data_IF_819319446431
#
_entry.id   IF_819319446431
#
_cell.length_a   1.000
_cell.length_b   1.000
_cell.length_c   1.000
_cell.angle_alpha   90.00
_cell.angle_beta   90.00
_cell.angle_gamma   90.00
#
_symmetry.space_group_name_H-M   'P 1'
#
loop_
_entity.id
_entity.type
_entity.pdbx_description
1 polymer ?
#
# COMPACT_ATOMS: atom_id res chain seq x y z
N UNK A 1 11.19 10.11 -9.15
CA UNK A 1 10.48 9.07 -8.67
C UNK A 1 10.92 8.00 -7.88
N UNK A 2 10.30 7.60 -6.99
CA UNK A 2 10.86 6.09 -6.04
C UNK A 2 9.73 5.65 -5.71
N UNK A 3 10.19 4.24 -4.93
CA UNK A 3 9.62 3.60 -4.93
C UNK A 3 9.79 2.82 -3.19
N UNK A 4 8.85 2.76 -2.48
CA UNK A 4 8.85 2.64 -1.24
C UNK A 4 7.86 1.56 0.08
N UNK A 5 8.18 1.19 0.62
CA UNK A 5 7.47 0.30 1.68
C UNK A 5 6.65 1.33 2.60
N UNK A 6 7.49 2.96 2.36
CA UNK A 6 7.05 4.00 3.75
C UNK A 6 7.34 3.76 4.46
N UNK A 7 8.24 3.23 4.64
CA UNK A 7 9.02 2.84 6.36
C UNK A 7 10.61 3.75 6.07
N UNK A 8 11.27 4.22 7.15
CA UNK A 8 12.35 5.23 6.94
C UNK A 8 12.71 6.13 8.18
N UNK A 9 13.88 6.84 8.11
CA UNK A 9 14.20 7.67 8.85
C UNK A 9 13.82 8.71 9.08
N UNK A 10 13.05 9.63 9.89
CA UNK A 10 11.75 11.10 9.06
C UNK A 10 13.25 11.90 8.97
N UNK A 11 14.68 12.07 9.61
CA UNK A 11 15.49 13.40 9.69
C UNK A 11 15.66 13.38 8.36
N UNK A 12 15.21 12.19 7.22
CA UNK A 12 16.05 12.37 5.72
C UNK A 12 15.19 12.91 4.86
N UNK A 13 13.59 12.58 5.49
CA UNK A 13 12.16 12.75 4.97
C UNK A 13 12.58 14.53 3.91
N UNK A 14 13.10 15.73 4.79
CA UNK A 14 13.31 17.29 3.95
C UNK A 14 13.89 17.03 2.77
N UNK A 15 15.12 16.27 2.54
CA UNK A 15 15.96 16.09 2.02
C UNK A 15 15.78 15.15 0.70
N UNK A 16 15.05 14.89 0.56
CA UNK A 16 14.68 13.38 -0.51
C UNK A 16 13.14 14.00 -0.99
N UNK A 17 11.85 14.24 -0.25
CA UNK A 17 10.67 14.47 -0.67
C UNK A 17 10.24 15.70 -1.55
N UNK A 18 11.10 16.57 -0.88
CA UNK A 18 11.23 17.47 -1.91
C UNK A 18 11.76 17.29 -4.01
N UNK A 19 12.14 16.71 -3.59
CA UNK A 19 12.89 16.17 -5.13
C UNK A 19 11.85 14.83 -5.79
N UNK A 20 11.17 14.86 -5.22
CA UNK A 20 9.99 13.39 -5.80
C UNK A 20 8.55 13.47 -6.71
N UNK A 21 8.80 13.49 -7.50
CA UNK A 21 7.71 13.94 -8.24
C UNK A 21 6.44 12.67 -8.86
N UNK A 22 6.71 11.56 -8.16
CA UNK A 22 6.38 10.30 -7.97
C UNK A 22 6.55 9.55 -6.71
N UNK A 23 5.49 9.26 -6.28
CA UNK A 23 6.32 8.07 -4.82
C UNK A 23 5.23 7.26 -5.31
N UNK A 24 5.62 5.71 -5.24
CA UNK A 24 5.19 3.82 -5.44
C UNK A 24 5.38 3.92 -4.14
N UNK A 25 4.00 3.48 -3.60
CA UNK A 25 3.41 3.63 -2.17
C UNK A 25 3.05 1.90 -2.10
N UNK A 26 3.48 1.31 -1.36
CA UNK A 26 3.07 -0.22 -0.84
C UNK A 26 2.62 -0.19 0.31
N UNK A 27 1.01 -0.56 0.57
CA UNK A 27 -0.29 -0.67 1.54
C UNK A 27 0.55 -2.37 1.73
N UNK A 28 1.07 -3.06 2.70
CA UNK A 28 1.04 -4.09 3.20
C UNK A 28 -0.17 -4.42 3.76
N UNK A 29 -0.29 -3.77 4.84
CA UNK A 29 -1.41 -4.34 5.55
C UNK A 29 -1.93 -3.19 6.61
N UNK A 30 -3.21 -3.54 7.05
CA UNK A 30 -4.69 -2.36 7.82
C UNK A 30 -4.59 -2.30 9.16
N UNK A 31 -4.05 -2.93 9.57
CA UNK A 31 -4.06 -3.26 11.09
C UNK A 31 -2.55 -3.79 12.01
N UNK A 32 -2.43 -3.31 13.43
CA UNK A 32 -1.01 -2.96 13.78
C UNK A 32 -0.43 -4.94 13.89
N UNK A 33 -1.83 -5.50 14.24
CA UNK A 33 -1.16 -7.48 14.05
C UNK A 33 -0.97 -8.15 12.48
N UNK A 34 -1.61 -7.56 11.88
CA UNK A 34 -1.13 -8.05 10.65
C UNK A 34 0.37 -7.56 9.96
N UNK A 35 0.34 -5.79 9.97
CA UNK A 35 1.24 -5.45 9.89
C UNK A 35 2.68 -5.87 10.24
N UNK A 36 2.41 -6.21 11.39
CA UNK A 36 3.66 -7.15 12.49
C UNK A 36 3.80 -8.36 12.39
N UNK A 37 2.63 -8.97 11.74
CA UNK A 37 2.72 -10.50 11.16
C UNK A 37 4.19 -10.65 9.87
N UNK A 38 3.07 -9.93 9.09
CA UNK A 38 3.74 -9.19 7.79
C UNK A 38 5.05 -8.55 7.34
N UNK A 39 5.29 -7.67 8.03
CA UNK A 39 6.21 -6.51 7.57
C UNK A 39 7.46 -6.74 9.25
N UNK A 40 7.01 -7.26 9.89
CA UNK A 40 7.89 -7.17 11.47
C UNK A 40 8.36 -5.79 11.75
N UNK A 41 7.55 -5.19 11.97
CA UNK A 41 7.28 -3.82 12.32
C UNK A 41 5.66 -3.42 12.64
N UNK A 42 5.60 -2.42 13.55
CA UNK A 42 4.51 -1.14 13.57
C UNK A 42 4.28 -0.59 12.39
N UNK A 43 2.52 -1.15 12.50
CA UNK A 43 2.24 0.35 11.38
C UNK A 43 2.29 1.23 11.58
N UNK A 44 2.82 1.90 12.54
CA UNK A 44 2.68 3.12 13.09
C UNK A 44 4.19 4.08 12.49
N UNK A 45 5.07 3.31 11.93
CA UNK A 45 5.97 3.87 11.13
C UNK A 45 5.61 3.89 9.81
N UNK A 46 4.93 3.36 9.18
CA UNK A 46 4.13 3.29 7.85
C UNK A 46 3.43 4.63 7.72
N UNK A 47 2.37 4.63 9.14
CA UNK A 47 1.11 5.62 9.32
C UNK A 47 2.19 7.14 9.48
N UNK A 48 2.57 7.41 9.97
CA UNK A 48 4.03 8.00 10.72
C UNK A 48 4.70 8.90 9.31
N UNK A 49 4.94 8.18 8.05
CA UNK A 49 5.68 8.13 6.92
C UNK A 49 4.63 9.14 6.24
N UNK A 50 3.32 8.28 5.87
CA UNK A 50 2.21 9.03 5.19
C UNK A 50 1.82 10.32 5.45
N UNK A 51 1.47 10.97 6.62
CA UNK A 51 1.19 11.71 7.11
C UNK A 51 1.76 13.06 7.38
N UNK A 52 3.78 12.52 7.39
CA UNK A 52 4.57 13.58 7.32
C UNK A 52 4.60 13.87 5.80
N UNK A 53 4.28 13.30 4.60
CA UNK A 53 4.58 13.88 3.45
C UNK A 53 4.51 14.83 2.98
N UNK A 54 3.61 15.95 3.26
CA UNK A 54 3.25 17.40 3.24
C UNK A 54 4.12 17.88 3.68
N UNK A 55 4.16 17.73 5.15
CA UNK A 55 4.59 18.87 6.58
C UNK A 55 6.80 18.44 5.76
N UNK A 56 6.67 17.45 5.33
CA UNK A 56 8.74 17.19 4.56
C UNK A 56 8.80 17.47 3.03
N UNK A 57 7.61 18.29 2.20
CA UNK A 57 7.77 19.53 1.28
C UNK A 57 7.66 18.25 -0.24
N UNK A 58 7.05 17.01 0.40
CA UNK A 58 6.30 16.37 -0.85
C UNK A 58 5.12 17.12 -1.25
N UNK A 59 4.94 17.11 -2.61
CA UNK A 59 4.06 17.87 -3.50
C UNK A 59 3.82 17.19 -4.72
N UNK A 60 4.39 15.48 -4.74
CA UNK A 60 3.79 14.56 -6.16
C UNK A 60 2.87 13.55 -5.56
N UNK A 61 2.63 13.08 -6.39
CA UNK A 61 1.50 12.09 -7.03
C UNK A 61 1.83 10.81 -6.36
N UNK A 62 1.12 9.94 -5.95
CA UNK A 62 0.92 8.96 -5.19
C UNK A 62 0.82 7.61 -6.34
N UNK A 63 1.52 6.68 -6.82
CA UNK A 63 0.86 5.50 -6.88
C UNK A 63 1.19 4.16 -6.13
N UNK A 64 -0.33 4.54 -5.43
CA UNK A 64 -0.46 3.08 -3.99
C UNK A 64 -0.49 1.60 -5.10
N UNK A 65 -0.07 0.73 -4.39
CA UNK A 65 0.01 -0.53 -4.60
C UNK A 65 -0.08 -1.21 -3.34
N UNK A 66 -1.21 -1.93 -3.62
CA UNK A 66 -1.27 -3.88 -2.73
C UNK A 66 -0.88 -4.57 -3.06
N UNK A 67 -0.27 -5.79 -2.66
CA UNK A 67 -0.49 -6.54 -3.35
C UNK A 67 -1.07 -7.63 -2.76
N UNK A 68 -1.68 -8.43 -3.34
CA UNK A 68 -3.20 -9.24 -3.38
C UNK A 68 -3.03 -10.76 -3.01
N UNK A 69 -3.28 -10.69 -1.64
CA UNK A 69 -3.11 -12.64 -1.14
C UNK A 69 -4.49 -13.40 -1.22
N UNK A 70 -4.35 -14.36 -2.15
CA UNK A 70 -5.52 -15.16 -1.79
C UNK A 70 -6.10 -16.03 -0.75
N UNK A 71 -7.37 -15.54 -0.49
CA UNK A 71 -7.29 -16.02 1.28
C UNK A 71 -7.23 -14.82 2.34
N UNK A 72 -6.96 -13.78 1.60
CA UNK A 72 -6.48 -12.73 2.77
C UNK A 72 -6.67 -11.48 2.65
N UNK A 73 -6.41 -11.00 1.28
CA UNK A 73 -6.96 -9.64 1.08
C UNK A 73 -7.54 -9.67 -0.11
N UNK A 74 -8.06 -10.71 -0.97
CA UNK A 74 -8.91 -10.92 -1.79
C UNK A 74 -10.43 -10.86 -1.34
N UNK A 75 -10.94 -9.81 -0.72
CA UNK A 75 -11.93 -9.55 -0.42
C UNK A 75 -12.26 -7.96 -0.03
N UNK A 76 -13.73 -8.45 0.38
CA UNK A 76 -14.84 -6.39 0.20
C UNK A 76 -13.88 -5.84 1.33
N UNK A 77 -13.67 -6.54 2.84
CA UNK A 77 -13.22 -5.84 4.18
C UNK A 77 -11.94 -5.43 4.39
N UNK A 78 -11.44 -6.10 3.39
CA UNK A 78 -9.60 -5.62 2.97
C UNK A 78 -9.60 -4.40 2.14
N UNK A 79 -10.90 -4.26 0.95
CA UNK A 79 -10.45 -3.27 -0.16
C UNK A 79 -11.08 -1.77 0.61
N UNK A 80 -11.73 -2.30 1.62
CA UNK A 80 -12.45 -1.20 2.16
C UNK A 80 -11.46 -0.56 3.58
N UNK A 81 -11.02 -2.02 4.04
CA UNK A 81 -9.82 -1.42 4.78
C UNK A 81 -8.25 -0.57 4.21
N UNK A 82 -8.48 -1.16 3.00
CA UNK A 82 -7.53 -0.42 2.19
C UNK A 82 -7.27 1.16 1.52
N UNK A 83 -8.75 1.29 1.06
CA UNK A 83 -9.73 2.91 1.09
C UNK A 83 -9.24 3.54 2.21
N UNK A 84 -9.74 3.06 3.59
CA UNK A 84 -9.75 3.93 4.67
C UNK A 84 -8.53 4.38 4.99
N UNK A 85 -7.44 3.19 4.96
CA UNK A 85 -5.84 3.64 5.34
C UNK A 85 -5.53 4.56 5.08
N UNK A 86 -5.67 5.10 3.24
CA UNK A 86 -4.63 6.19 2.66
C UNK A 86 -5.97 7.51 3.08
N UNK A 87 -6.79 7.23 3.47
CA UNK A 87 -7.55 8.36 3.82
C UNK A 87 -7.12 9.62 4.04
N UNK A 88 -5.58 9.77 4.77
CA UNK A 88 -4.91 10.47 5.15
C UNK A 88 -4.40 12.13 4.02
N UNK A 89 -3.69 10.77 2.87
CA UNK A 89 -3.46 11.15 1.63
C UNK A 89 -4.23 11.06 0.36
N UNK A 90 -5.11 11.16 0.47
CA UNK A 90 -6.30 10.30 -0.80
C UNK A 90 -6.20 11.06 -1.67
N UNK A 91 -5.47 12.54 -1.05
CA UNK A 91 -5.65 13.59 -2.27
C UNK A 91 -4.64 13.56 -3.34
N UNK A 92 -3.83 13.30 -2.59
CA UNK A 92 -2.17 13.03 -3.46
C UNK A 92 -1.96 11.63 -4.58
N UNK A 93 -3.38 10.72 -4.16
CA UNK A 93 -3.10 9.22 -4.54
C UNK A 93 -4.12 8.92 -6.36
N UNK A 94 -2.78 9.41 -6.91
CA UNK A 94 -3.30 9.51 -8.59
C UNK A 94 -4.16 8.08 -9.24
N UNK A 95 -3.25 7.15 -8.42
CA UNK A 95 -3.45 5.78 -9.18
C UNK A 95 -3.31 4.76 -7.86
N UNK A 96 -4.65 3.73 -7.68
CA UNK A 96 -4.32 2.38 -6.75
C UNK A 96 -4.25 1.18 -7.68
N UNK A 97 -3.50 0.34 -7.60
CA UNK A 97 -3.08 -0.88 -8.32
C UNK A 97 -2.85 -1.92 -7.46
N UNK A 98 -3.78 -3.08 -7.66
CA UNK A 98 -3.79 -4.19 -7.07
C UNK A 98 -2.89 -5.23 -8.17
N UNK A 99 -1.71 -5.73 -7.11
CA UNK A 99 -0.70 -6.60 -7.93
C UNK A 99 -0.96 -7.97 -7.30
N UNK A 100 -1.41 -8.96 -8.48
CA UNK A 100 -1.35 -10.31 -7.90
C UNK A 100 -0.14 -10.89 -7.02
N UNK A 101 -1.00 -11.60 -6.51
CA UNK A 101 0.60 -12.63 -5.43
C UNK A 101 1.27 -13.44 -6.61
N UNK A 102 2.42 -13.83 -6.88
CA UNK A 102 2.99 -14.43 -7.58
C UNK A 102 4.31 -15.11 -6.87
N UNK A 103 4.31 -16.83 -7.16
CA UNK A 103 5.90 -17.16 -6.23
C UNK A 103 6.79 -17.40 -6.80
N UNK A 104 7.35 -16.33 -7.91
CA UNK A 104 8.74 -16.08 -8.57
C UNK A 104 9.59 -15.99 -7.48
N UNK A 105 9.83 -15.35 -6.09
CA UNK A 105 10.37 -14.83 -5.15
C UNK A 105 10.73 -16.52 -4.50
N UNK A 106 10.07 -17.79 -4.86
CA UNK A 106 10.56 -18.50 -3.82
C UNK A 106 12.05 -19.06 -3.62
N UNK A 107 12.33 -19.01 -5.27
CA UNK A 107 13.73 -19.90 -5.27
C UNK A 107 15.36 -18.82 -4.50
N UNK A 108 14.67 -17.68 -4.66
CA UNK A 108 15.58 -16.93 -3.83
C UNK A 108 15.74 -17.26 -2.41
N UNK A 109 14.58 -17.63 -1.47
CA UNK A 109 14.82 -18.06 -0.62
C UNK A 109 15.50 -19.35 -0.05
N UNK A 110 14.92 -20.17 -1.04
CA UNK A 110 15.70 -21.40 -1.05
C UNK A 110 17.50 -21.64 -1.31
N UNK A 111 17.85 -20.34 -2.45
CA UNK A 111 19.11 -20.05 -2.54
C UNK A 111 19.79 -20.00 -0.60
N UNK A 112 18.94 -18.99 -0.43
CA UNK A 112 19.52 -18.23 1.00
C UNK A 112 19.11 -19.46 2.30
N UNK A 113 18.47 -20.61 2.08
CA UNK A 113 18.25 -21.76 3.04
C UNK A 113 17.49 -20.93 4.10
N UNK A 114 16.91 -19.52 3.81
CA UNK A 114 15.37 -19.40 4.42
C UNK A 114 14.26 -20.02 3.88
N UNK A 115 13.74 -20.46 5.35
CA UNK A 115 11.91 -20.44 5.18
C UNK A 115 11.07 -19.21 4.49
N UNK A 116 10.34 -19.55 3.28
CA UNK A 116 9.46 -18.71 2.52
C UNK A 116 7.90 -19.25 3.33
N UNK A 117 7.61 -17.92 4.35
CA UNK A 117 6.60 -18.30 4.97
C UNK A 117 4.98 -18.21 3.83
N UNK A 118 5.27 -17.83 3.25
CA UNK A 118 4.32 -17.79 2.12
C UNK A 118 4.19 -19.12 1.15
N UNK A 119 5.43 -20.28 1.27
CA UNK A 119 5.50 -21.42 0.20
C UNK A 119 3.92 -22.26 -0.12
N UNK A 120 3.24 -22.43 1.23
CA UNK A 120 1.85 -22.98 0.53
C UNK A 120 0.81 -22.34 -0.16
N UNK A 121 1.35 -20.69 -0.52
CA UNK A 121 0.18 -20.08 -1.19
C UNK A 121 0.44 -20.14 -2.51
N UNK A 122 -1.31 -20.58 -3.28
CA UNK A 122 -0.97 -20.93 -4.90
C UNK A 122 -1.15 -19.32 -5.27
N UNK A 123 -0.62 -18.45 -6.47
CA UNK A 123 -0.88 -17.41 -6.89
C UNK A 123 -2.12 -17.06 -7.07
N UNK A 124 -2.13 -15.69 -7.29
CA UNK A 124 -3.55 -15.16 -7.17
C UNK A 124 -3.91 -15.13 -8.67
N UNK A 125 -5.40 -15.38 -9.16
CA UNK A 125 -5.38 -15.05 -10.53
C UNK A 125 -5.81 -13.82 -10.55
N UNK A 126 -5.28 -13.76 -11.82
CA UNK A 126 -5.33 -12.00 -12.39
C UNK A 126 -6.65 -11.16 -12.72
N UNK A 127 -7.63 -12.18 -13.33
CA UNK A 127 -8.99 -11.53 -13.80
C UNK A 127 -9.69 -10.87 -11.93
N UNK A 128 -9.45 -11.95 -10.62
CA UNK A 128 -10.41 -11.69 -9.74
C UNK A 128 -9.25 -10.20 -9.12
N UNK A 129 -8.16 -10.10 -8.97
CA UNK A 129 -7.43 -9.09 -8.53
C UNK A 129 -7.08 -7.63 -9.29
N UNK A 130 -7.95 -8.22 -10.36
CA UNK A 130 -8.54 -7.07 -11.15
C UNK A 130 -10.05 -6.67 -11.38
N UNK A 131 -10.65 -7.28 -10.74
CA UNK A 131 -12.10 -6.84 -10.06
C UNK A 131 -11.73 -6.48 -8.78
N UNK A 132 -10.98 -6.65 -8.06
CA UNK A 132 -11.08 -6.00 -6.79
C UNK A 132 -10.25 -4.98 -6.93
N UNK A 133 -9.30 -4.62 -7.57
CA UNK A 133 -8.95 -3.03 -8.15
C UNK A 133 -9.97 -2.54 -8.45
N UNK A 134 -10.86 -2.78 -9.22
CA UNK A 134 -12.05 -2.10 -9.92
C UNK A 134 -13.31 -1.62 -8.81
N UNK A 135 -12.81 -2.43 -7.62
CA UNK A 135 -13.59 -2.64 -6.46
C UNK A 135 -12.90 -1.25 -5.73
N UNK A 136 -11.79 -1.47 -5.29
CA UNK A 136 -10.86 -0.77 -5.02
C UNK A 136 -11.24 1.18 -5.35
N UNK A 137 -11.17 0.78 -6.68
CA UNK A 137 -10.98 2.09 -7.45
C UNK A 137 -12.50 3.05 -7.52
N UNK A 138 -13.34 2.37 -6.93
CA UNK A 138 -14.64 2.55 -7.13
C UNK A 138 -14.85 3.38 -5.47
N UNK A 139 -14.40 2.87 -4.65
CA UNK A 139 -14.55 3.17 -2.97
C UNK A 139 -14.09 4.64 -2.73
N UNK A 140 -12.73 4.57 -3.38
CA UNK A 140 -11.61 5.82 -3.33
C UNK A 140 -12.44 6.87 -3.71
N UNK A 141 -12.99 6.70 -5.21
CA UNK A 141 -13.50 7.63 -6.05
C UNK A 141 -14.70 8.22 -5.50
N UNK A 142 -15.78 7.50 -4.39
CA UNK A 142 -16.87 8.11 -3.55
C UNK A 142 -16.49 8.64 -2.55
N UNK A 143 -15.10 8.23 -1.67
CA UNK A 143 -14.86 8.54 -0.66
C UNK A 143 -14.22 10.14 -0.78
N UNK A 144 -13.70 10.45 -2.05
CA UNK A 144 -13.07 11.48 -2.61
C UNK A 144 -14.50 12.64 -3.28
N UNK A 145 -15.44 11.99 -3.22
CA UNK A 145 -16.79 12.77 -3.63
C UNK A 145 -17.49 13.01 -2.17
N UNK A 146 -17.58 12.36 -1.55
CA UNK A 146 -17.89 12.72 -0.20
C UNK A 146 -17.22 13.56 0.70
N UNK A 147 -15.99 13.44 1.02
CA UNK A 147 -15.03 14.48 1.54
C UNK A 147 -14.78 15.90 1.01
N UNK A 148 -15.01 16.27 -0.48
CA UNK A 148 -14.94 17.07 -1.04
C UNK A 148 -16.67 17.94 -0.86
N UNK A 149 -18.19 16.86 -1.18
CA UNK A 149 -19.06 17.96 -0.63
C UNK A 149 -19.24 18.04 1.35
N UNK A 150 -18.89 17.62 2.09
CA UNK A 150 -18.73 18.00 3.31
C UNK A 150 -17.74 19.35 3.96
N UNK A 151 -16.87 19.40 3.05
CA UNK A 151 -16.16 21.12 3.01
C UNK A 151 -16.97 22.32 2.27
N UNK A 152 -18.09 22.39 2.31
CA UNK A 152 -19.24 23.50 1.57
C UNK A 152 -19.86 23.85 3.48
#
# INVERSE_FOLDING_TARGET
>A
CVDTSGYGQPQYYPEILPYVDTLLLDVKAFDEKSFREICGASIQGFLNFMTSLADNGFDGQIWLRHVMLPGYTDNAEAMEQLVETIKPIQFMVERLEIIPYHTHGTAKYEQLGLEYALSDLAPMEQEQAKEWERYANRLHAQQLSASRNGRS
#
